data_IF_797694454548
#
_entry.id   IF_797694454548
#
_cell.length_a   1.000
_cell.length_b   1.000
_cell.length_c   1.000
_cell.angle_alpha   90.00
_cell.angle_beta   90.00
_cell.angle_gamma   90.00
#
_symmetry.space_group_name_H-M   'P 1'
#
loop_
_entity.id
_entity.type
_entity.pdbx_description
1 polymer ?
#
# COMPACT_ATOMS: atom_id res chain seq x y z
N UNK A 1 -11.66 -5.98 32.70
CA UNK A 1 -12.56 -5.94 31.48
C UNK A 1 -11.08 -5.89 30.29
N UNK A 2 -10.55 -4.42 30.08
CA UNK A 2 -9.87 -3.68 29.08
C UNK A 2 -8.66 -4.65 28.76
N UNK A 3 -7.89 -4.73 30.36
CA UNK A 3 -6.94 -5.22 30.16
C UNK A 3 -6.21 -6.90 29.47
N UNK A 4 -7.62 -7.76 30.07
CA UNK A 4 -7.37 -8.93 29.21
C UNK A 4 -7.73 -8.90 28.07
N UNK A 5 -9.00 -7.85 27.53
CA UNK A 5 -8.88 -7.63 26.45
C UNK A 5 -7.64 -7.66 25.63
N UNK A 6 -6.44 -6.56 25.50
CA UNK A 6 -5.53 -6.40 25.27
C UNK A 6 -4.41 -7.49 25.43
N UNK A 7 -4.52 -8.29 26.25
CA UNK A 7 -3.45 -9.45 26.11
C UNK A 7 -4.16 -10.21 25.11
N UNK A 8 -5.87 -10.94 25.12
CA UNK A 8 -6.08 -11.13 24.11
C UNK A 8 -5.83 -10.97 22.48
N UNK A 9 -5.75 -10.14 22.17
CA UNK A 9 -5.42 -9.74 21.13
C UNK A 9 -4.45 -9.16 20.48
N UNK A 10 -3.21 -9.15 21.70
CA UNK A 10 -2.08 -9.20 21.66
C UNK A 10 -1.57 -10.93 21.02
N UNK A 11 -1.91 -11.55 21.98
CA UNK A 11 -1.72 -13.40 21.37
C UNK A 11 -2.42 -13.89 20.27
N UNK A 12 -3.68 -13.36 20.05
CA UNK A 12 -4.26 -13.71 18.46
C UNK A 12 -3.32 -13.00 17.48
N UNK A 13 -2.91 -12.06 17.67
CA UNK A 13 -1.91 -11.63 17.04
C UNK A 13 -0.33 -11.96 16.74
N UNK A 14 -0.19 -12.71 17.93
CA UNK A 14 1.39 -13.01 17.60
C UNK A 14 0.99 -14.69 16.99
N UNK A 15 0.21 -15.37 17.30
CA UNK A 15 -0.65 -16.22 16.27
C UNK A 15 -0.56 -15.99 14.73
N UNK A 16 -1.05 -15.05 14.25
CA UNK A 16 -0.88 -14.62 12.71
C UNK A 16 0.03 -14.54 12.14
N UNK A 17 0.67 -13.94 12.88
CA UNK A 17 2.29 -13.72 12.58
C UNK A 17 3.29 -14.99 12.90
N UNK A 18 2.70 -15.92 14.29
CA UNK A 18 3.78 -17.18 14.06
C UNK A 18 3.71 -17.96 12.63
N UNK A 19 2.24 -17.91 12.12
CA UNK A 19 1.69 -18.88 11.43
C UNK A 19 2.24 -17.95 10.00
N UNK A 20 2.22 -17.24 9.66
CA UNK A 20 2.42 -16.32 8.35
C UNK A 20 3.53 -16.78 7.68
N UNK A 21 4.07 -17.21 6.77
CA UNK A 21 5.05 -17.34 5.40
C UNK A 21 4.86 -16.62 4.51
N UNK A 22 5.90 -16.35 3.98
CA UNK A 22 5.70 -15.57 1.95
C UNK A 22 4.78 -16.19 1.37
N UNK A 23 4.19 -17.72 1.22
CA UNK A 23 2.96 -17.45 0.71
C UNK A 23 2.10 -17.41 1.15
N UNK A 24 1.71 -16.94 2.62
CA UNK A 24 0.64 -15.73 2.82
C UNK A 24 0.37 -14.75 2.29
N UNK A 25 0.82 -14.57 2.07
CA UNK A 25 1.38 -12.77 1.27
C UNK A 25 1.18 -13.42 -0.94
N UNK A 26 1.18 -14.41 -0.79
CA UNK A 26 1.22 -14.51 -2.44
C UNK A 26 -0.09 -15.72 -3.03
N UNK A 27 -0.78 -16.13 -2.23
CA UNK A 27 -2.20 -16.97 -1.80
C UNK A 27 -3.26 -16.17 -3.02
N UNK A 28 -3.20 -15.31 -3.28
CA UNK A 28 -4.21 -14.75 -4.56
C UNK A 28 -3.80 -14.78 -5.87
N UNK A 29 -3.58 -15.85 -6.53
CA UNK A 29 -2.96 -15.28 -7.75
C UNK A 29 -4.27 -15.33 -8.71
N UNK A 30 -4.10 -14.69 -9.55
CA UNK A 30 -4.78 -14.99 -10.80
C UNK A 30 -4.51 -16.06 -11.66
N UNK A 31 -5.28 -16.62 -12.36
CA UNK A 31 -5.11 -18.27 -13.10
C UNK A 31 -4.75 -17.84 -14.47
N UNK A 32 -3.37 -17.87 -14.96
CA UNK A 32 -3.31 -17.74 -16.73
C UNK A 32 -2.86 -18.89 -17.40
N UNK A 33 -3.72 -19.31 -18.36
CA UNK A 33 -3.53 -20.39 -19.30
C UNK A 33 -2.79 -19.97 -20.24
N UNK A 34 -1.77 -20.74 -20.65
CA UNK A 34 -0.70 -20.29 -21.24
C UNK A 34 -0.91 -21.71 -22.69
N UNK A 35 -0.28 -21.56 -23.84
CA UNK A 35 -0.39 -22.44 -24.75
C UNK A 35 1.18 -23.11 -24.78
N UNK A 36 1.38 -24.46 -25.83
CA UNK A 36 2.53 -25.33 -25.95
C UNK A 36 3.61 -24.33 -26.31
N UNK A 37 3.99 -23.12 -26.03
CA UNK A 37 4.90 -22.33 -26.89
C UNK A 37 4.83 -21.23 -25.58
N UNK A 38 4.41 -21.09 -24.52
CA UNK A 38 4.10 -20.44 -23.34
C UNK A 38 3.98 -19.01 -23.41
N UNK A 39 2.38 -18.85 -24.66
CA UNK A 39 2.12 -18.02 -25.09
C UNK A 39 0.79 -17.86 -24.19
N UNK A 40 0.05 -16.57 -23.48
CA UNK A 40 -1.11 -16.94 -23.08
C UNK A 40 -2.32 -16.53 -23.91
N UNK A 41 -3.04 -17.79 -23.30
CA UNK A 41 -4.44 -17.96 -24.09
C UNK A 41 -5.48 -17.23 -23.58
N UNK A 42 -5.62 -17.50 -22.37
CA UNK A 42 -6.44 -16.85 -21.41
C UNK A 42 -5.97 -16.16 -20.10
N UNK A 43 -6.59 -15.49 -19.52
CA UNK A 43 -6.64 -15.43 -17.82
C UNK A 43 -7.98 -15.65 -17.66
N UNK A 44 -8.19 -16.50 -16.26
CA UNK A 44 -9.42 -16.88 -15.55
C UNK A 44 -9.56 -16.28 -14.43
N UNK A 45 -9.99 -14.71 -15.07
CA UNK A 45 -10.94 -13.86 -14.12
C UNK A 45 -11.57 -14.33 -12.64
N UNK A 46 -10.83 -13.93 -11.78
CA UNK A 46 -11.30 -14.71 -10.45
C UNK A 46 -12.20 -13.28 -9.71
N UNK A 47 -12.83 -13.47 -8.51
CA UNK A 47 -13.21 -12.19 -8.02
C UNK A 47 -12.33 -10.89 -7.44
N UNK A 48 -10.84 -11.41 -7.70
CA UNK A 48 -9.30 -10.76 -7.31
C UNK A 48 -8.59 -10.76 -8.91
N UNK A 49 -8.20 -9.89 -9.54
CA UNK A 49 -7.45 -9.70 -10.74
C UNK A 49 -5.90 -9.59 -9.81
N UNK A 50 -4.88 -10.11 -9.47
CA UNK A 50 -3.50 -10.09 -9.11
C UNK A 50 -2.48 -10.80 -9.34
N UNK A 51 -1.47 -10.51 -9.97
CA UNK A 51 -0.21 -10.74 -10.65
C UNK A 51 1.00 -10.36 -9.44
N UNK A 52 1.76 -11.53 -8.92
CA UNK A 52 2.01 -10.96 -8.45
C UNK A 52 3.66 -10.68 -8.69
N UNK A 53 4.32 -9.73 -8.42
CA UNK A 53 5.76 -9.74 -8.48
C UNK A 53 6.76 -9.48 -7.21
N UNK A 54 7.90 -9.75 -7.58
CA UNK A 54 8.97 -9.61 -6.79
C UNK A 54 9.61 -8.15 -6.83
N UNK A 55 10.20 -7.64 -5.51
CA UNK A 55 10.23 -6.45 -5.21
C UNK A 55 11.43 -5.97 -6.52
N UNK A 56 12.30 -6.25 -6.61
CA UNK A 56 13.41 -6.52 -8.11
C UNK A 56 12.53 -6.13 -9.37
N UNK A 57 11.71 -6.54 -9.65
CA UNK A 57 10.53 -5.93 -10.66
C UNK A 57 9.50 -4.80 -10.75
N UNK A 58 9.90 -4.14 -9.07
CA UNK A 58 9.24 -3.37 -9.34
C UNK A 58 9.33 -2.11 -8.91
N UNK A 59 9.63 -0.88 -10.03
CA UNK A 59 10.52 0.33 -10.44
C UNK A 59 10.61 1.10 -9.15
N UNK A 60 11.93 1.52 -8.59
CA UNK A 60 12.19 1.96 -7.39
C UNK A 60 11.70 3.04 -7.13
N UNK A 61 11.24 3.61 -8.23
CA UNK A 61 10.44 5.54 -8.16
C UNK A 61 8.90 5.02 -7.72
N UNK A 62 8.49 3.90 -8.48
CA UNK A 62 7.36 3.77 -7.76
C UNK A 62 6.87 3.53 -6.22
N UNK A 63 7.93 2.69 -5.80
CA UNK A 63 7.90 2.32 -4.44
C UNK A 63 8.34 3.61 -3.84
N UNK A 64 9.29 4.39 -4.09
CA UNK A 64 9.35 5.71 -3.36
C UNK A 64 8.19 6.42 -3.35
N UNK A 65 6.83 6.51 -4.75
CA UNK A 65 6.07 7.07 -4.51
C UNK A 65 4.78 6.33 -3.62
N UNK A 66 4.83 5.48 -3.06
CA UNK A 66 4.20 4.72 -1.92
C UNK A 66 4.83 5.27 -0.53
N UNK A 67 5.62 4.82 -0.44
CA UNK A 67 6.84 5.33 0.58
C UNK A 67 6.38 7.02 0.86
N UNK A 68 6.64 7.87 0.06
CA UNK A 68 5.66 9.55 0.28
C UNK A 68 4.64 9.66 0.35
N UNK A 69 3.71 8.50 -0.31
CA UNK A 69 2.64 9.06 -0.07
C UNK A 69 1.89 8.23 1.22
N UNK A 70 2.28 7.42 1.84
CA UNK A 70 1.08 6.22 2.27
C UNK A 70 2.15 6.54 3.82
N UNK A 71 3.51 6.54 3.95
CA UNK A 71 4.58 6.24 5.36
C UNK A 71 5.68 6.72 5.05
N UNK A 72 5.61 8.22 4.63
CA UNK A 72 7.39 9.08 4.98
C UNK A 72 7.92 8.46 6.28
N UNK A 73 7.73 8.04 7.09
CA UNK A 73 8.64 7.40 7.93
C UNK A 73 9.01 5.86 8.20
N UNK A 74 8.28 5.19 6.82
CA UNK A 74 8.50 3.51 6.90
C UNK A 74 9.73 3.46 7.23
N UNK A 75 10.87 3.62 6.94
CA UNK A 75 12.51 3.32 7.21
C UNK A 75 12.39 3.37 8.81
N UNK A 76 11.91 3.96 9.11
CA UNK A 76 12.26 4.94 10.73
C UNK A 76 11.27 4.05 11.88
N UNK A 77 10.34 3.71 11.64
CA UNK A 77 9.45 2.87 12.69
C UNK A 77 9.50 1.61 12.51
N UNK A 78 9.09 0.84 13.57
CA UNK A 78 8.98 -0.59 13.60
C UNK A 78 7.25 -1.30 13.43
N UNK A 79 7.04 -0.84 12.64
CA UNK A 79 4.97 -1.07 12.77
C UNK A 79 3.88 0.16 12.83
N UNK A 80 4.60 1.19 13.60
CA UNK A 80 3.90 2.20 13.86
C UNK A 80 4.10 3.70 14.41
N UNK A 81 3.71 5.26 13.96
CA UNK A 81 4.36 6.06 14.13
C UNK A 81 3.28 6.81 14.58
N UNK A 82 4.27 6.62 16.17
CA UNK A 82 3.53 7.50 17.34
C UNK A 82 3.31 8.86 17.16
N UNK A 83 4.35 9.93 16.45
CA UNK A 83 4.55 10.95 16.03
C UNK A 83 3.12 11.24 15.05
N UNK A 84 3.14 10.09 14.62
CA UNK A 84 1.99 10.55 12.82
C UNK A 84 0.52 10.40 13.45
N UNK A 85 0.26 9.50 14.63
CA UNK A 85 -0.99 9.14 15.35
C UNK A 85 -1.31 10.33 16.19
N UNK A 86 -0.49 11.46 16.79
CA UNK A 86 -0.69 12.40 17.65
C UNK A 86 -1.00 13.68 16.97
N UNK A 87 -0.47 13.60 15.76
CA UNK A 87 -0.70 15.28 14.78
C UNK A 87 -1.90 14.49 14.14
N UNK A 88 -2.44 13.32 13.96
CA UNK A 88 -3.76 12.83 13.28
C UNK A 88 -4.61 13.03 14.49
N UNK A 89 -4.65 13.18 15.61
CA UNK A 89 -5.54 13.40 16.92
C UNK A 89 -5.46 14.99 16.83
N UNK A 90 -4.33 15.33 16.98
CA UNK A 90 -4.41 16.86 16.77
C UNK A 90 -5.13 17.73 15.76
N UNK A 91 -5.18 17.30 14.45
CA UNK A 91 -5.64 17.88 13.06
C UNK A 91 -7.04 17.60 13.48
N UNK A 92 -7.58 15.95 13.52
CA UNK A 92 -9.23 15.51 13.09
C UNK A 92 -9.74 15.92 14.48
N UNK A 93 -9.39 16.55 15.26
CA UNK A 93 -9.94 17.13 16.45
C UNK A 93 -10.36 18.68 16.31
N UNK A 94 -9.61 19.72 15.05
CA UNK A 94 -9.85 21.17 14.57
C UNK A 94 -10.64 20.38 13.58
N UNK A 95 -11.11 19.89 12.61
CA UNK A 95 -11.47 19.55 11.54
C UNK A 95 -12.68 18.53 11.92
N UNK A 96 -14.19 19.17 11.68
CA UNK A 96 -14.97 18.35 11.66
C UNK A 96 -15.23 16.96 11.04
N UNK A 97 -13.97 16.71 10.26
CA UNK A 97 -14.01 15.49 9.10
C UNK A 97 -12.64 14.63 9.62
N UNK A 98 -12.03 13.48 9.11
CA UNK A 98 -10.93 12.48 8.96
C UNK A 98 -10.09 13.22 8.24
N UNK A 99 -9.15 14.31 8.32
CA UNK A 99 -8.82 15.19 6.96
C UNK A 99 -6.57 14.35 7.33
N UNK A 100 -6.58 13.53 7.88
CA UNK A 100 -5.02 12.86 8.19
C UNK A 100 -5.15 11.47 8.35
N UNK A 101 -5.08 10.25 7.41
CA UNK A 101 -4.37 9.04 8.14
C UNK A 101 -3.43 8.76 8.86
N UNK A 102 -3.37 8.08 9.75
CA UNK A 102 -2.06 7.90 10.44
C UNK A 102 -1.41 6.21 10.27
N UNK A 103 -2.16 5.61 9.59
CA UNK A 103 -1.88 3.91 9.60
C UNK A 103 -0.52 4.53 8.37
N UNK A 104 0.00 3.62 9.38
CA UNK A 104 1.41 2.54 8.72
C UNK A 104 1.19 1.64 7.50
N UNK A 105 2.02 1.93 6.45
CA UNK A 105 2.19 0.88 5.24
C UNK A 105 2.27 -0.24 5.84
N UNK A 106 2.91 -1.01 6.75
CA UNK A 106 2.68 -2.20 7.43
C UNK A 106 1.70 -2.04 8.13
N UNK A 107 1.12 -1.34 8.66
CA UNK A 107 -0.35 -1.49 9.48
C UNK A 107 -1.39 -1.88 8.61
N UNK A 108 -1.22 -1.04 7.43
CA UNK A 108 -2.65 -1.51 6.46
C UNK A 108 -2.17 -2.70 5.65
N UNK A 109 -0.96 -3.74 5.24
CA UNK A 109 -0.74 -4.79 4.73
C UNK A 109 -1.30 -5.58 6.30
N UNK A 110 -1.05 -5.71 7.37
CA UNK A 110 -2.08 -5.85 8.37
C UNK A 110 -2.96 -6.44 8.34
N UNK A 111 -3.90 -5.01 8.35
CA UNK A 111 -5.40 -5.07 8.41
C UNK A 111 -5.98 -5.89 6.63
N UNK A 112 -5.22 -5.90 5.06
CA UNK A 112 -5.62 -6.45 4.50
C UNK A 112 -5.28 -8.12 4.43
N UNK A 113 -4.53 -8.51 5.17
CA UNK A 113 -4.27 -10.23 4.80
C UNK A 113 -4.57 -10.66 6.09
N UNK A 114 -4.95 -9.90 7.10
CA UNK A 114 -5.46 -10.84 8.47
C UNK A 114 -6.42 -10.30 9.36
N UNK A 115 -7.14 -9.13 8.97
CA UNK A 115 -8.17 -8.25 9.71
C UNK A 115 -9.27 -8.56 8.74
N UNK A 116 -10.83 -8.42 9.73
CA UNK A 116 -11.86 -7.98 9.11
C UNK A 116 -11.61 -6.13 8.53
N UNK A 117 -12.76 -5.80 7.64
CA UNK A 117 -12.62 -4.37 8.06
C UNK A 117 -13.95 -3.67 8.56
N UNK A 118 -13.99 -4.20 9.62
CA UNK A 118 -14.98 -3.40 10.43
C UNK A 118 -14.04 -2.54 11.06
N UNK A 119 -15.01 -1.68 11.26
CA UNK A 119 -14.04 -0.25 12.45
C UNK A 119 -13.93 -0.43 13.53
N UNK A 120 -13.48 -0.68 14.82
CA UNK A 120 -12.95 -1.30 15.77
C UNK A 120 -12.18 -0.78 16.36
N UNK A 121 -12.01 -0.56 17.46
CA UNK A 121 -10.49 -0.23 18.37
C UNK A 121 -10.27 -1.02 18.63
N UNK A 122 -10.79 -2.14 18.97
CA UNK A 122 -9.94 -3.57 19.20
C UNK A 122 -9.50 -4.00 17.91
N UNK A 123 -9.79 -4.32 16.88
CA UNK A 123 -9.27 -4.22 15.24
C UNK A 123 -7.84 -3.52 15.15
N UNK A 124 -7.78 -2.09 15.11
CA UNK A 124 -6.97 -1.21 15.61
C UNK A 124 -6.10 -1.26 16.45
N UNK A 125 -6.07 -2.03 17.53
CA UNK A 125 -4.98 -2.21 18.28
C UNK A 125 -4.64 -3.96 18.08
N UNK A 126 -5.30 -4.73 17.68
CA UNK A 126 -4.46 -6.07 16.88
C UNK A 126 -3.74 -5.80 15.97
N UNK A 127 -4.33 -4.58 14.54
CA UNK A 127 -3.53 -4.32 13.82
C UNK A 127 -2.06 -3.57 13.99
N UNK A 128 -2.41 -2.96 15.18
CA UNK A 128 -0.83 -2.56 15.51
C UNK A 128 0.02 -3.85 16.15
N UNK A 129 -0.76 -4.73 17.04
CA UNK A 129 0.63 -5.57 17.38
C UNK A 129 0.96 -6.58 15.96
N UNK A 130 -0.14 -6.95 15.07
CA UNK A 130 0.55 -7.60 14.08
C UNK A 130 2.01 -7.02 13.02
N UNK A 131 1.28 -5.62 12.92
CA UNK A 131 2.24 -4.55 12.03
C UNK A 131 3.90 -4.86 12.95
N UNK A 132 3.93 -4.46 14.29
CA UNK A 132 5.13 -4.54 15.38
C UNK A 132 5.71 -6.37 15.02
N UNK A 133 4.58 -7.32 14.97
CA UNK A 133 5.10 -8.51 15.15
C UNK A 133 6.20 -8.90 13.20
N UNK A 134 5.30 -8.20 12.43
CA UNK A 134 5.60 -8.42 11.08
C UNK A 134 6.87 -7.72 10.33
N UNK A 135 6.89 -6.47 11.11
CA UNK A 135 8.10 -5.59 11.52
C UNK A 135 9.77 -6.41 12.04
N UNK A 136 9.17 -7.07 13.02
CA UNK A 136 10.51 -8.30 13.83
C UNK A 136 10.50 -9.22 12.66
N UNK A 137 9.76 -9.93 12.09
CA UNK A 137 9.65 -11.07 11.07
C UNK A 137 10.40 -10.96 9.36
N UNK A 138 10.03 -10.26 8.80
CA UNK A 138 10.03 -9.68 7.69
C UNK A 138 11.02 -8.26 7.90
N UNK A 139 12.11 -8.43 6.59
CA UNK A 139 12.86 -7.11 5.95
C UNK A 139 11.45 -6.13 5.67
N UNK A 140 12.37 -4.83 5.61
CA UNK A 140 11.51 -3.04 5.10
C UNK A 140 10.61 -3.65 3.74
N UNK A 141 12.16 -4.41 2.55
CA UNK A 141 11.55 -4.65 1.53
C UNK A 141 11.14 -5.67 1.11
N UNK A 142 10.66 -6.79 1.97
CA UNK A 142 9.73 -7.90 1.93
C UNK A 142 8.05 -6.98 2.30
N UNK A 143 8.40 -6.14 3.05
CA UNK A 143 7.14 -5.92 3.98
C UNK A 143 6.42 -4.83 2.32
N UNK A 144 7.28 -3.99 1.81
CA UNK A 144 6.87 -3.38 0.39
C UNK A 144 6.34 -4.60 -0.13
N UNK A 145 7.15 -5.42 -0.62
CA UNK A 145 6.62 -6.72 -1.72
C UNK A 145 5.56 -7.14 -1.80
N UNK A 146 5.05 -7.55 -0.13
CA UNK A 146 3.87 -7.69 0.13
C UNK A 146 2.45 -6.58 0.03
N UNK A 147 2.98 -5.43 0.68
CA UNK A 147 2.36 -4.78 0.71
C UNK A 147 2.04 -4.20 -1.05
N UNK A 148 2.47 -3.93 -1.63
CA UNK A 148 2.36 -3.72 -3.40
C UNK A 148 1.86 -4.35 -4.22
N UNK A 149 1.86 -5.71 -3.42
CA UNK A 149 1.18 -7.01 -4.05
C UNK A 149 -0.16 -7.34 -3.76
N UNK A 150 -0.44 -6.43 -2.98
CA UNK A 150 -1.89 -7.15 -2.01
C UNK A 150 -3.04 -5.74 -1.91
N UNK A 151 -2.30 -4.54 -1.46
CA UNK A 151 -3.17 -3.67 -2.13
C UNK A 151 -4.24 -3.27 -2.88
N UNK A 152 -5.34 -2.77 -2.85
CA UNK A 152 -6.63 -2.53 -3.42
C UNK A 152 -6.71 -1.48 -4.23
N UNK A 153 -6.70 -1.83 -5.73
CA UNK A 153 -6.46 -0.48 -6.20
C UNK A 153 -8.01 0.04 -7.23
N UNK A 154 -9.17 -0.74 -6.62
CA UNK A 154 -10.69 -0.33 -7.34
C UNK A 154 -10.57 -1.81 -8.20
N UNK A 155 -11.83 -2.09 -9.42
CA UNK A 155 -12.24 -2.35 -10.26
C UNK A 155 -11.80 -3.92 -10.39
N UNK A 156 -11.77 -4.56 -8.70
CA UNK A 156 -10.95 -5.75 -8.81
C UNK A 156 -9.79 -6.01 -8.74
N UNK A 157 -8.68 -4.94 -8.96
CA UNK A 157 -7.34 -5.08 -8.96
C UNK A 157 -7.04 -5.13 -7.87
N UNK A 158 -5.89 -5.92 -7.18
CA UNK A 158 -5.34 -6.51 -6.32
C UNK A 158 -3.59 -6.13 -6.25
N UNK A 159 -2.90 -5.39 -5.82
CA UNK A 159 -1.33 -5.69 -6.27
C UNK A 159 -1.42 -4.89 -7.71
N UNK A 160 0.12 -3.60 -7.79
CA UNK A 160 0.33 -3.16 -8.32
C UNK A 160 0.51 -3.76 -9.88
N UNK A 161 0.73 -5.14 -10.42
CA UNK A 161 0.73 -5.39 -11.48
C UNK A 161 -0.73 -5.46 -12.43
N UNK A 162 -1.60 -6.00 -11.27
CA UNK A 162 -2.98 -6.26 -11.78
C UNK A 162 -3.53 -4.75 -12.00
N UNK A 163 -3.19 -3.63 -11.37
CA UNK A 163 -3.26 -1.99 -11.54
C UNK A 163 -2.66 -1.27 -13.17
N UNK A 164 -1.26 -2.12 -13.17
CA UNK A 164 -0.44 -1.53 -14.09
C UNK A 164 -1.35 -2.30 -15.65
N UNK A 165 -2.02 -3.45 -15.61
CA UNK A 165 -2.27 -4.25 -17.14
C UNK A 165 -3.84 -3.37 -16.77
N UNK A 166 -4.28 -3.16 -15.74
CA UNK A 166 -5.98 -3.27 -16.17
C UNK A 166 -6.08 -1.84 -16.11
N UNK A 167 -5.30 -0.87 -15.86
CA UNK A 167 -5.59 0.51 -16.05
C UNK A 167 -4.69 1.03 -17.34
N UNK A 168 -3.70 0.46 -17.95
CA UNK A 168 -2.49 0.83 -18.69
C UNK A 168 -2.23 0.19 -19.58
N UNK A 169 -2.81 -1.21 -19.67
CA UNK A 169 -2.44 -1.96 -20.38
C UNK A 169 -1.02 -2.29 -20.86
N UNK A 170 -0.05 -2.21 -19.69
CA UNK A 170 1.52 -2.29 -19.21
C UNK A 170 1.64 -2.72 -18.49
N UNK A 171 3.13 -4.19 -18.24
CA UNK A 171 3.46 -4.67 -16.82
C UNK A 171 3.99 -3.59 -16.05
N UNK A 172 4.27 -3.15 -14.63
CA UNK A 172 4.06 -2.30 -13.73
C UNK A 172 5.95 -1.77 -13.98
N UNK A 173 7.30 -2.72 -14.93
CA UNK A 173 8.15 -1.93 -15.17
C UNK A 173 8.09 -1.18 -16.37
N UNK A 174 6.78 -1.26 -17.05
CA UNK A 174 6.94 -0.29 -18.38
C UNK A 174 6.15 0.91 -17.85
N UNK A 175 5.58 0.86 -17.18
CA UNK A 175 5.19 2.02 -16.22
C UNK A 175 6.06 3.81 -16.74
N UNK A 176 5.53 4.43 -17.43
CA UNK A 176 6.30 6.18 -17.08
C UNK A 176 6.03 6.76 -15.67
N UNK A 177 7.25 7.33 -15.33
CA UNK A 177 7.28 8.00 -14.28
C UNK A 177 5.18 8.53 -13.75
N UNK A 178 4.83 9.43 -14.74
CA UNK A 178 3.47 10.05 -14.47
C UNK A 178 2.83 8.80 -14.01
N UNK A 179 2.05 7.94 -15.26
CA UNK A 179 1.62 6.66 -14.46
C UNK A 179 1.83 5.99 -12.99
N UNK A 180 3.46 5.56 -12.82
CA UNK A 180 3.73 5.22 -11.49
C UNK A 180 3.08 6.32 -10.22
N UNK A 181 3.60 7.55 -10.39
CA UNK A 181 3.02 8.66 -9.21
C UNK A 181 1.52 8.45 -9.23
N UNK A 182 0.74 8.53 -9.91
CA UNK A 182 -0.56 8.73 -10.33
C UNK A 182 -1.07 6.57 -9.58
N UNK A 183 -0.80 5.92 -10.10
CA UNK A 183 -1.16 4.32 -9.67
C UNK A 183 -1.07 4.97 -7.69
N UNK A 184 0.51 5.34 -7.15
CA UNK A 184 0.52 5.71 -5.61
C UNK A 184 -0.56 6.30 -5.00
N UNK A 185 -1.52 7.19 -6.37
CA UNK A 185 -2.53 7.91 -5.38
C UNK A 185 -4.01 7.07 -5.37
N UNK A 186 -4.27 5.77 -6.68
CA UNK A 186 -5.46 5.33 -6.31
C UNK A 186 -5.91 4.59 -5.12
N UNK A 187 -5.14 4.24 -3.84
CA UNK A 187 -5.54 3.40 -2.92
C UNK A 187 -6.01 4.32 -2.12
N UNK A 188 -5.09 6.00 -2.20
CA UNK A 188 -6.19 6.97 -1.10
C UNK A 188 -7.52 6.97 -1.32
N UNK A 189 -7.98 6.97 -2.56
CA UNK A 189 -9.81 6.78 -2.47
C UNK A 189 -9.49 6.42 -4.33
N UNK A 190 -9.47 4.88 -4.33
CA UNK A 190 -9.98 3.84 -5.65
C UNK A 190 -10.87 4.78 -6.39
N UNK A 191 -12.51 5.56 -6.10
CA UNK A 191 -13.15 6.02 -6.71
C UNK A 191 -12.83 7.13 -7.24
N UNK A 192 -12.65 8.25 -6.83
CA UNK A 192 -12.30 9.06 -7.00
C UNK A 192 -10.84 8.92 -8.58
N UNK A 193 -9.93 8.38 -7.81
CA UNK A 193 -8.57 8.40 -8.97
C UNK A 193 -8.81 6.90 -9.60
N UNK A 194 -10.10 6.80 -10.18
CA UNK A 194 -10.29 6.01 -11.62
C UNK A 194 -9.84 5.89 -12.66
N UNK A 195 -9.06 5.58 -13.13
CA UNK A 195 -7.90 5.80 -14.54
C UNK A 195 -9.40 5.47 -15.49
N UNK A 196 -10.40 4.24 -15.50
CA UNK A 196 -11.16 4.24 -16.34
C UNK A 196 -12.24 5.58 -16.26
N UNK A 197 -12.46 6.22 -15.36
CA UNK A 197 -13.23 7.39 -15.48
C UNK A 197 -12.93 8.55 -15.78
N UNK A 198 -11.33 8.79 -16.02
CA UNK A 198 -11.27 9.97 -16.81
C UNK A 198 -11.23 10.11 -17.67
N UNK A 199 -11.74 11.07 -18.44
CA UNK A 199 -11.68 11.58 -19.50
C UNK A 199 -10.41 11.33 -20.12
N UNK A 200 -10.30 10.74 -21.53
CA UNK A 200 -8.97 10.79 -22.27
C UNK A 200 -8.41 11.85 -22.75
N UNK A 201 -8.99 13.24 -22.81
CA UNK A 201 -8.12 14.27 -23.24
C UNK A 201 -7.40 15.18 -22.09
N UNK A 202 -8.13 14.57 -20.93
CA UNK A 202 -7.17 14.95 -19.75
C UNK A 202 -6.28 14.11 -18.83
N UNK A 203 -6.16 12.77 -19.16
CA UNK A 203 -5.75 12.15 -18.69
C UNK A 203 -3.97 12.40 -18.07
N UNK A 204 -3.24 12.68 -19.23
CA UNK A 204 -1.95 13.33 -19.51
C UNK A 204 -1.76 14.48 -18.69
N UNK A 205 -2.63 15.37 -18.45
CA UNK A 205 -2.26 16.80 -17.84
C UNK A 205 -2.75 16.25 -16.10
N UNK A 206 -3.85 15.20 -16.02
CA UNK A 206 -4.05 15.10 -14.54
C UNK A 206 -2.87 13.87 -14.06
N UNK A 207 -2.17 13.07 -14.44
CA UNK A 207 -1.13 12.27 -14.16
C UNK A 207 -0.33 13.24 -13.94
N UNK A 208 0.55 14.48 -14.74
CA UNK A 208 1.31 15.27 -14.43
C UNK A 208 1.36 15.87 -13.18
N UNK A 209 0.20 16.05 -12.94
CA UNK A 209 -0.23 16.71 -11.54
C UNK A 209 -0.08 16.02 -10.60
N UNK A 210 0.12 14.80 -10.61
CA UNK A 210 0.43 14.08 -9.30
C UNK A 210 2.13 13.76 -9.43
N UNK A 211 2.97 13.65 -10.57
CA UNK A 211 4.39 13.80 -10.56
C UNK A 211 5.19 14.88 -10.11
N UNK A 212 4.62 16.53 -10.34
CA UNK A 212 4.46 17.71 -10.27
C UNK A 212 4.45 17.51 -8.07
N UNK A 213 2.99 17.25 -7.89
CA UNK A 213 3.08 16.95 -5.84
C UNK A 213 4.19 16.43 -6.07
N UNK A 214 4.45 14.91 -6.42
CA UNK A 214 5.90 14.57 -5.78
C UNK A 214 7.09 14.84 -5.57
N UNK A 215 7.50 15.40 -6.81
CA UNK A 215 8.52 16.44 -7.19
C UNK A 215 8.43 17.31 -5.81
N UNK A 216 7.68 17.77 -5.69
CA UNK A 216 7.79 19.24 -4.65
C UNK A 216 8.16 18.14 -3.59
N UNK A 217 7.35 17.22 -2.95
CA UNK A 217 6.93 16.86 -1.50
C UNK A 217 8.74 16.32 -1.19
N UNK A 218 9.31 15.94 -2.30
CA UNK A 218 11.09 15.08 -2.37
C UNK A 218 11.39 16.35 -2.27
N UNK A 219 11.18 18.01 -2.84
CA UNK A 219 13.02 18.66 -3.35
C UNK A 219 12.60 19.15 -1.69
N UNK A 220 11.19 19.64 -0.88
CA UNK A 220 10.56 20.19 0.58
C UNK A 220 11.37 19.32 1.11
N UNK A 221 11.50 17.78 1.37
CA UNK A 221 12.28 16.61 2.28
C UNK A 221 13.76 16.96 2.11
N UNK A 222 14.36 17.13 1.15
CA UNK A 222 15.53 17.07 0.78
C UNK A 222 16.58 18.68 1.13
N UNK A 223 15.41 19.63 1.04
CA UNK A 223 16.02 21.31 1.68
C UNK A 223 15.70 20.92 3.27
N UNK A 224 14.67 20.52 3.76
CA UNK A 224 14.82 20.17 4.97
C UNK A 224 15.60 19.48 5.88
N UNK A 225 16.26 18.53 5.27
CA UNK A 225 17.45 17.95 5.42
C UNK A 225 18.49 18.31 5.36
N UNK A 226 18.92 18.87 4.09
CA UNK A 226 19.94 19.75 4.49
C UNK A 226 20.44 20.80 5.24
N UNK A 227 19.02 21.51 5.76
CA UNK A 227 19.27 22.67 7.02
C UNK A 227 19.19 22.34 8.28
N UNK A 228 19.31 21.00 8.30
CA UNK A 228 19.39 20.16 9.77
C UNK A 228 20.85 19.77 10.15
N UNK A 229 21.85 20.04 8.90
CA UNK A 229 23.35 19.03 8.68
C UNK A 229 24.10 20.76 8.56
N UNK A 230 23.67 21.88 9.05
CA UNK A 230 23.94 23.18 9.02
C UNK A 230 24.04 23.65 10.06
#
# INVERSE_FOLDING_TARGET
>A
PKVITVVRLKRAADSYVAASSVSTFKDSKTTIIYDTNDQELCTMKNTKDMYYVSYQEIPVTLVNSFVVMEDRQFYKHSGYDIKAILRAIVINQKSNDIAQGASTITQQLARNIFLSQEVTWQRKVEEIFIAVGLEKKYSKNQILEFYLNNIYFGNGYYGVEAAARGYFDKSVSELTLAEQTFIAAIPNNPTRYNPLTIPSSVKTSFYSSFTRRMILVRSTAIWLKQRRLS
#
